data_IF_261459941371
#
_entry.id   IF_261459941371
#
_cell.length_a   1.000
_cell.length_b   1.000
_cell.length_c   1.000
_cell.angle_alpha   90.00
_cell.angle_beta   90.00
_cell.angle_gamma   90.00
#
_symmetry.space_group_name_H-M   'P 1'
#
loop_
_entity.id
_entity.type
_entity.pdbx_description
1 polymer ?
#
# COMPACT_ATOMS: atom_id res chain seq x y z
N UNK A 1 38.66 -31.93 44.87
CA UNK A 1 37.63 -32.67 43.90
C UNK A 1 36.78 -31.51 44.34
N UNK A 2 36.34 -30.02 43.79
CA UNK A 2 35.22 -29.31 44.62
C UNK A 2 35.23 -28.37 42.90
N UNK A 3 33.72 -28.45 42.31
CA UNK A 3 33.87 -28.24 41.58
C UNK A 3 33.56 -26.90 40.98
N UNK A 4 33.89 -26.46 39.54
CA UNK A 4 33.51 -25.46 38.42
C UNK A 4 31.99 -25.30 38.16
N UNK A 5 32.07 -23.94 38.34
CA UNK A 5 30.50 -23.43 38.44
C UNK A 5 30.28 -23.05 36.85
N UNK A 6 29.77 -23.67 35.54
CA UNK A 6 30.10 -22.83 34.16
C UNK A 6 28.55 -22.29 34.69
N UNK A 7 28.86 -20.75 34.34
CA UNK A 7 27.56 -19.93 34.15
C UNK A 7 27.68 -19.92 32.79
N UNK A 8 26.61 -20.23 32.14
CA UNK A 8 25.91 -20.31 30.80
C UNK A 8 25.12 -18.69 30.61
N UNK A 9 26.19 -17.87 29.81
CA UNK A 9 25.27 -16.56 29.50
C UNK A 9 24.54 -16.90 28.35
N UNK A 10 22.71 -16.65 28.39
CA UNK A 10 22.19 -16.88 27.30
C UNK A 10 22.26 -15.14 26.41
N UNK A 11 22.99 -15.51 25.19
CA UNK A 11 22.33 -14.07 24.24
C UNK A 11 21.17 -14.19 23.92
N UNK A 12 20.36 -13.34 24.56
CA UNK A 12 18.87 -13.30 24.23
C UNK A 12 19.01 -12.83 22.37
N UNK A 13 18.75 -13.09 21.51
CA UNK A 13 18.98 -12.46 20.23
C UNK A 13 17.65 -12.11 20.21
N UNK A 14 17.37 -10.33 20.52
CA UNK A 14 16.33 -9.94 19.82
C UNK A 14 16.04 -9.67 18.50
N UNK A 15 15.11 -10.63 17.73
CA UNK A 15 14.58 -10.45 16.45
C UNK A 15 13.67 -9.36 16.05
N UNK A 16 14.18 -8.31 15.97
CA UNK A 16 13.80 -6.88 15.36
C UNK A 16 13.13 -7.37 14.27
N UNK A 17 11.59 -7.08 14.20
CA UNK A 17 11.29 -7.33 12.88
C UNK A 17 11.24 -5.72 12.13
N UNK A 18 12.73 -6.03 11.00
CA UNK A 18 12.73 -4.91 9.97
C UNK A 18 11.49 -4.59 9.34
N UNK A 19 10.31 -3.65 9.48
CA UNK A 19 9.59 -3.65 8.55
C UNK A 19 10.28 -2.81 7.35
N UNK A 20 9.53 -3.55 6.13
CA UNK A 20 9.55 -2.86 5.01
C UNK A 20 9.64 -1.70 4.62
N UNK A 21 10.75 -0.44 4.50
CA UNK A 21 10.00 1.12 4.28
C UNK A 21 8.61 1.00 3.64
N UNK A 22 6.87 1.79 3.89
CA UNK A 22 5.95 1.05 3.58
C UNK A 22 5.08 0.60 3.38
N UNK A 23 5.21 -0.54 4.61
CA UNK A 23 4.87 -1.37 5.67
C UNK A 23 4.73 -0.87 7.43
N UNK A 24 3.80 -1.83 7.64
CA UNK A 24 3.09 -1.99 9.33
C UNK A 24 3.79 -3.22 9.12
N UNK A 25 4.77 -3.90 9.53
CA UNK A 25 5.43 -5.18 9.94
C UNK A 25 5.94 -5.48 8.23
N UNK A 26 5.31 -7.23 8.29
CA UNK A 26 6.24 -8.12 7.34
C UNK A 26 5.18 -7.57 6.26
N UNK A 27 5.68 -7.67 5.05
CA UNK A 27 4.78 -7.30 3.83
C UNK A 27 5.74 -6.69 2.68
N UNK A 28 4.76 -6.86 1.18
CA UNK A 28 5.33 -6.45 0.25
C UNK A 28 5.03 -4.75 -0.02
N UNK A 29 5.70 -3.94 0.20
CA UNK A 29 5.21 -2.02 0.24
C UNK A 29 4.11 -1.92 -1.39
N UNK A 30 3.75 -1.45 -1.25
CA UNK A 30 2.60 -1.62 -2.72
C UNK A 30 2.12 0.21 -3.04
N UNK A 31 2.65 0.79 -1.71
CA UNK A 31 2.46 2.35 -1.93
C UNK A 31 2.67 2.89 -0.63
N UNK A 32 2.96 3.96 -0.42
CA UNK A 32 3.61 5.03 0.34
C UNK A 32 3.74 6.13 0.01
N UNK A 33 3.47 7.14 0.90
CA UNK A 33 3.83 8.50 1.21
C UNK A 33 3.39 9.49 2.47
N UNK A 34 3.92 10.79 2.28
CA UNK A 34 3.95 11.51 3.80
C UNK A 34 2.80 12.54 2.89
N UNK A 35 1.55 12.91 3.99
CA UNK A 35 0.96 14.24 3.77
C UNK A 35 1.63 15.01 5.32
N UNK A 36 0.75 15.99 4.94
CA UNK A 36 0.87 16.66 6.22
C UNK A 36 2.48 17.82 6.36
N UNK A 37 3.41 17.70 5.64
CA UNK A 37 4.51 17.86 5.51
C UNK A 37 5.56 16.95 6.94
N UNK A 38 5.28 15.40 6.25
CA UNK A 38 5.23 14.71 7.07
C UNK A 38 4.91 14.14 8.37
N UNK A 39 3.67 14.88 8.53
CA UNK A 39 3.22 14.66 10.06
C UNK A 39 2.24 13.40 10.26
N UNK A 40 2.00 12.91 9.02
CA UNK A 40 1.01 11.83 8.39
C UNK A 40 1.65 10.81 7.18
N UNK A 41 1.35 9.71 7.40
CA UNK A 41 1.89 8.64 6.37
C UNK A 41 0.63 7.65 5.82
N UNK A 42 0.76 7.34 4.29
CA UNK A 42 -0.36 6.12 4.28
C UNK A 42 0.66 5.24 3.76
N UNK A 43 0.24 3.97 3.76
CA UNK A 43 0.88 2.66 3.42
C UNK A 43 -0.03 1.78 2.98
N UNK A 44 0.02 1.22 1.70
CA UNK A 44 -0.56 0.02 0.72
C UNK A 44 0.15 -1.05 1.30
N UNK A 45 0.12 -1.79 1.93
CA UNK A 45 0.90 -3.51 1.67
C UNK A 45 0.12 -4.87 0.88
N UNK A 46 0.81 -5.74 0.54
CA UNK A 46 0.45 -6.94 0.44
C UNK A 46 1.02 -8.06 1.25
N UNK A 47 0.44 -8.87 2.31
CA UNK A 47 0.66 -9.46 3.74
C UNK A 47 0.01 -11.62 2.23
N UNK A 48 0.64 -12.10 2.10
CA UNK A 48 -0.04 -12.79 1.45
C UNK A 48 -1.56 -13.16 0.60
N UNK A 49 -2.07 -13.01 0.86
CA UNK A 49 -3.58 -13.08 0.09
C UNK A 49 -4.44 -12.08 1.02
N UNK A 50 -3.59 -11.28 1.58
CA UNK A 50 -4.47 -10.38 2.48
C UNK A 50 -3.47 -8.79 1.78
N UNK A 51 -4.42 -7.84 1.52
CA UNK A 51 -3.80 -6.45 1.60
C UNK A 51 -4.12 -5.61 2.40
N UNK A 52 -3.67 -4.63 2.78
CA UNK A 52 -3.21 -3.39 3.65
C UNK A 52 -3.37 -2.22 3.66
N UNK A 53 -4.33 -1.43 3.99
CA UNK A 53 -3.92 0.40 4.25
C UNK A 53 -4.10 0.88 5.56
N UNK A 54 -3.10 1.46 5.75
CA UNK A 54 -2.84 2.11 7.05
C UNK A 54 -3.39 3.90 6.53
N UNK A 55 -3.80 4.40 7.43
CA UNK A 55 -3.83 5.71 7.39
C UNK A 55 -3.17 6.46 8.88
N UNK A 56 -2.29 7.57 9.15
CA UNK A 56 -2.60 8.31 10.29
C UNK A 56 -0.75 8.47 10.27
N UNK A 57 -0.48 9.13 12.02
CA UNK A 57 0.58 9.99 11.99
C UNK A 57 2.27 8.82 11.61
N UNK A 58 2.78 9.50 11.02
CA UNK A 58 3.92 9.46 10.34
C UNK A 58 4.41 8.01 11.13
N UNK A 59 4.71 8.29 12.60
CA UNK A 59 5.04 7.32 13.90
C UNK A 59 3.79 7.27 14.94
N UNK A 60 4.07 6.10 15.31
CA UNK A 60 2.61 5.38 15.81
C UNK A 60 1.92 4.40 15.58
N UNK A 61 0.75 4.68 16.51
CA UNK A 61 -0.48 4.13 16.04
C UNK A 61 -1.01 4.75 14.94
N UNK A 62 -1.61 4.05 14.26
CA UNK A 62 -2.56 3.95 12.75
C UNK A 62 -4.23 4.62 13.32
N UNK A 63 -4.18 5.65 12.40
CA UNK A 63 -5.53 6.33 12.86
C UNK A 63 -6.60 5.34 12.59
N UNK A 64 -6.46 4.74 11.37
CA UNK A 64 -7.30 3.68 10.45
C UNK A 64 -6.10 2.74 9.89
N UNK A 65 -6.60 1.40 10.27
CA UNK A 65 -5.92 0.36 9.81
C UNK A 65 -7.17 -0.75 9.22
N UNK A 66 -6.76 -0.99 7.80
CA UNK A 66 -8.08 -2.28 7.01
C UNK A 66 -7.34 -3.41 6.83
N UNK A 67 -7.79 -3.97 6.61
CA UNK A 67 -7.29 -5.70 6.03
C UNK A 67 -7.85 -6.00 5.34
N UNK A 68 -8.15 -6.32 4.13
CA UNK A 68 -8.99 -6.92 3.11
C UNK A 68 -8.73 -8.73 2.42
N UNK A 69 -9.27 -9.06 1.97
CA UNK A 69 -8.59 -10.43 1.38
C UNK A 69 -8.47 -9.84 -0.28
N UNK A 70 -7.27 -10.14 -1.31
CA UNK A 70 -6.93 -9.47 -2.23
C UNK A 70 -8.03 -9.21 -3.43
N UNK A 71 -9.32 -10.19 -2.76
CA UNK A 71 -10.20 -10.32 -4.10
C UNK A 71 -11.14 -9.38 -3.83
N UNK A 72 -11.07 -8.61 -2.52
CA UNK A 72 -11.68 -7.76 -2.02
C UNK A 72 -11.19 -6.09 -2.37
N UNK A 73 -10.52 -5.97 -3.00
CA UNK A 73 -9.69 -4.79 -2.85
C UNK A 73 -9.63 -4.74 -4.20
N UNK A 74 -10.46 -3.60 -4.82
CA UNK A 74 -10.83 -2.54 -6.42
C UNK A 74 -8.69 -2.46 -7.20
N UNK A 75 -8.85 -2.78 -8.26
CA UNK A 75 -7.61 -1.85 -8.69
C UNK A 75 -7.64 -1.65 -9.76
N UNK A 76 -7.42 -0.44 -10.10
CA UNK A 76 -6.86 0.50 -11.80
C UNK A 76 -5.98 0.63 -11.97
N UNK A 77 -5.46 -0.83 -12.70
CA UNK A 77 -4.41 -0.91 -13.73
C UNK A 77 -4.04 0.31 -14.72
N UNK A 78 -2.53 0.86 -14.83
CA UNK A 78 -2.98 1.41 -16.50
C UNK A 78 -2.96 1.12 -17.60
N UNK A 79 -3.89 1.38 -18.11
CA UNK A 79 -4.34 0.88 -19.46
C UNK A 79 -3.17 0.78 -20.70
N UNK A 80 -1.70 0.61 -20.63
CA UNK A 80 -0.92 1.06 -21.52
C UNK A 80 -0.36 2.18 -22.05
N UNK A 81 -2.02 2.70 -21.90
CA UNK A 81 -2.13 4.21 -23.20
C UNK A 81 -1.81 5.10 -22.70
N UNK A 82 -1.59 6.48 -23.16
CA UNK A 82 -1.35 7.68 -22.48
C UNK A 82 -0.22 8.67 -21.68
N UNK A 83 -0.10 9.44 -21.84
CA UNK A 83 1.40 10.43 -21.24
C UNK A 83 1.55 9.68 -20.13
N UNK A 84 0.30 9.53 -18.92
CA UNK A 84 0.55 9.33 -17.69
C UNK A 84 0.38 8.00 -17.74
N UNK A 85 1.36 7.54 -16.71
CA UNK A 85 1.06 5.91 -16.05
C UNK A 85 0.34 6.47 -15.06
N UNK A 86 -0.96 5.97 -14.75
CA UNK A 86 -1.73 6.03 -13.58
C UNK A 86 -2.58 4.79 -13.10
N UNK A 87 -1.90 4.59 -11.78
CA UNK A 87 -2.95 3.32 -11.43
C UNK A 87 -3.80 3.36 -9.67
N UNK A 88 -4.33 2.50 -9.32
CA UNK A 88 -5.29 2.92 -8.21
C UNK A 88 -5.63 1.32 -7.61
N UNK A 89 -5.60 1.62 -6.49
CA UNK A 89 -6.10 0.19 -5.39
C UNK A 89 -7.08 1.31 -4.84
N UNK A 90 -8.03 0.66 -4.05
CA UNK A 90 -9.12 0.76 -3.66
C UNK A 90 -9.51 0.12 -1.82
N UNK A 91 -9.26 0.57 -1.07
CA UNK A 91 -9.90 -0.41 0.43
C UNK A 91 -11.15 0.32 0.50
N UNK A 92 -12.08 -0.90 1.03
CA UNK A 92 -13.36 -0.34 1.44
C UNK A 92 -13.95 -0.32 2.73
N UNK A 93 -14.35 0.06 3.64
CA UNK A 93 -14.87 -0.24 4.68
C UNK A 93 -16.32 1.02 5.24
N UNK A 94 -17.32 -0.27 5.87
CA UNK A 94 -18.44 0.95 6.20
C UNK A 94 -19.06 1.67 5.26
N UNK A 95 -19.07 1.41 4.21
CA UNK A 95 -19.68 2.27 2.78
C UNK A 95 -18.83 3.30 2.87
N UNK A 96 -17.58 3.47 3.24
CA UNK A 96 -16.16 4.41 2.48
C UNK A 96 -15.70 3.63 1.79
N UNK A 97 -14.94 4.36 0.62
CA UNK A 97 -13.98 4.07 -0.45
C UNK A 97 -12.66 4.83 -0.34
N UNK A 98 -11.52 4.41 0.25
CA UNK A 98 -10.10 4.41 0.21
C UNK A 98 -9.29 4.68 -0.67
N UNK A 99 -9.07 5.27 -1.59
CA UNK A 99 -8.51 5.09 -3.33
C UNK A 99 -7.13 5.50 -2.92
N UNK A 100 -5.95 4.66 -2.72
CA UNK A 100 -4.89 5.54 -2.91
C UNK A 100 -4.43 5.26 -4.62
N UNK A 101 -3.91 6.68 -5.39
CA UNK A 101 -3.56 6.39 -6.34
C UNK A 101 -2.34 6.64 -6.62
N UNK A 102 -1.55 6.78 -7.98
CA UNK A 102 -0.79 7.18 -8.18
C UNK A 102 -0.12 7.63 -9.68
N UNK A 103 0.32 8.44 -10.03
CA UNK A 103 0.57 8.91 -11.75
C UNK A 103 2.02 9.65 -12.06
N UNK A 104 2.79 9.08 -12.93
CA UNK A 104 4.18 9.32 -13.44
C UNK A 104 3.60 10.09 -15.48
N UNK A 105 4.36 11.23 -15.23
CA UNK A 105 4.64 11.74 -16.51
C UNK A 105 5.61 11.20 -17.21
N UNK A 106 5.11 10.11 -18.50
CA UNK A 106 6.32 9.76 -18.92
C UNK A 106 7.11 10.28 -19.91
N UNK A 107 6.37 11.75 -20.42
CA UNK A 107 7.42 12.25 -21.13
C UNK A 107 8.08 13.28 -20.14
N UNK A 108 7.61 13.72 -19.30
CA UNK A 108 8.56 14.68 -18.23
C UNK A 108 9.64 14.39 -18.12
N UNK A 109 11.03 15.29 -17.94
CA UNK A 109 12.19 14.78 -17.72
C UNK A 109 12.71 14.52 -16.50
N UNK A 110 11.75 14.79 -15.39
CA UNK A 110 11.89 14.85 -14.15
C UNK A 110 10.99 12.96 -13.49
N UNK A 111 10.45 12.50 -14.19
CA UNK A 111 9.67 11.60 -13.89
C UNK A 111 8.68 11.58 -12.39
N UNK A 112 8.57 12.60 -11.89
CA UNK A 112 8.32 12.66 -10.46
C UNK A 112 7.12 11.71 -10.61
N UNK A 113 6.75 11.38 -9.57
CA UNK A 113 5.95 10.43 -9.04
C UNK A 113 5.21 11.44 -8.14
N UNK A 114 4.04 11.66 -8.58
CA UNK A 114 2.98 12.29 -7.86
C UNK A 114 1.73 11.22 -7.20
N UNK A 115 1.27 10.91 -6.22
CA UNK A 115 0.17 10.86 -5.51
C UNK A 115 -0.70 11.13 -4.41
N UNK A 116 -1.64 10.81 -4.17
CA UNK A 116 -2.84 11.09 -3.33
C UNK A 116 -3.58 9.92 -2.76
N UNK A 117 -4.20 10.62 -1.54
CA UNK A 117 -5.49 9.54 -0.68
C UNK A 117 -6.98 10.15 -1.07
N UNK A 118 -7.58 9.24 -2.39
CA UNK A 118 -9.38 9.79 -2.04
C UNK A 118 -9.88 9.16 -1.00
N UNK A 119 -10.68 9.97 -0.55
CA UNK A 119 -11.95 9.63 0.58
C UNK A 119 -13.19 9.43 -0.36
N UNK A 120 -14.43 8.36 -0.62
CA UNK A 120 -15.62 8.40 -1.09
C UNK A 120 -16.61 7.65 -0.23
N UNK A 121 -17.45 7.79 -0.77
CA UNK A 121 -18.59 7.22 -0.27
C UNK A 121 -19.98 7.32 -1.26
N UNK A 122 -19.97 6.15 -1.82
CA UNK A 122 -20.65 5.65 -3.44
C UNK A 122 -19.70 6.44 -4.38
N UNK A 123 -20.40 7.22 -5.18
CA UNK A 123 -19.46 7.78 -5.88
C UNK A 123 -19.26 9.55 -5.50
N UNK A 124 -19.94 9.75 -4.56
CA UNK A 124 -19.11 10.90 -4.05
C UNK A 124 -17.67 10.87 -2.94
N UNK A 125 -17.01 12.27 -4.07
CA UNK A 125 -15.40 12.41 -3.67
C UNK A 125 -15.94 13.22 -1.87
N UNK A 126 -15.31 12.43 -0.87
CA UNK A 126 -15.55 13.41 0.01
C UNK A 126 -14.16 14.30 0.58
N UNK A 127 -13.51 13.89 0.13
CA UNK A 127 -12.14 14.40 0.28
C UNK A 127 -10.55 14.25 -0.72
N UNK A 128 -9.49 14.96 -0.51
CA UNK A 128 -8.46 14.51 -1.63
C UNK A 128 -7.52 14.95 -0.91
N UNK A 129 -5.93 13.87 -0.35
CA UNK A 129 -5.21 14.47 0.11
C UNK A 129 -3.96 13.59 -0.84
N UNK A 130 -3.85 15.20 -1.26
CA UNK A 130 -2.58 14.82 -2.21
C UNK A 130 -1.07 14.31 -1.11
N UNK A 131 -0.40 13.75 -1.68
CA UNK A 131 1.01 13.69 -1.15
C UNK A 131 1.78 14.55 -1.12
N UNK A 132 2.61 14.67 0.03
CA UNK A 132 3.86 16.08 -0.11
C UNK A 132 4.35 15.80 -1.11
N UNK A 133 5.39 16.65 -1.77
CA UNK A 133 5.60 17.05 -3.21
C UNK A 133 7.53 15.66 -2.53
N UNK A 134 7.09 15.11 -3.83
CA UNK A 134 8.53 13.97 -3.41
C UNK A 134 8.34 12.85 -1.86
N UNK A 135 7.58 12.81 -1.71
CA UNK A 135 7.19 11.88 -0.92
C UNK A 135 6.64 10.30 -1.41
N UNK A 136 6.68 10.03 -2.48
CA UNK A 136 5.90 8.61 -2.73
C UNK A 136 7.02 8.16 -3.30
N UNK A 137 7.67 7.39 -2.08
CA UNK A 137 8.34 6.56 -2.27
C UNK A 137 8.38 4.95 -2.58
N UNK A 138 7.07 4.81 -2.50
CA UNK A 138 6.76 3.45 -3.07
C UNK A 138 5.48 3.47 -4.03
N UNK A 139 5.38 2.62 -4.95
CA UNK A 139 4.32 3.28 -6.06
C UNK A 139 4.44 2.46 -7.27
N UNK A 140 4.29 0.66 -6.55
CA UNK A 140 3.89 -0.43 -7.32
C UNK A 140 2.70 -1.42 -7.08
N UNK A 141 1.88 -1.33 -8.09
CA UNK A 141 0.27 -1.84 -7.64
C UNK A 141 0.61 -3.45 -8.43
N UNK A 142 1.89 -3.35 -8.66
CA UNK A 142 1.87 -5.33 -9.69
C UNK A 142 1.91 -6.09 -8.60
N UNK A 143 2.52 -6.50 -7.43
CA UNK A 143 2.09 -7.42 -6.99
C UNK A 143 0.82 -7.38 -6.59
N UNK A 144 0.19 -6.43 -6.47
CA UNK A 144 -1.49 -6.79 -5.90
C UNK A 144 -2.49 -7.33 -6.89
N UNK A 145 -1.69 -6.77 -8.43
CA UNK A 145 -2.20 -7.84 -9.48
C UNK A 145 -2.29 -8.88 -10.08
N UNK A 146 -0.53 -9.28 -9.85
CA UNK A 146 -0.52 -10.79 -9.66
C UNK A 146 -1.63 -11.48 -8.44
N UNK A 147 -1.37 -11.19 -7.28
CA UNK A 147 -2.41 -11.48 -6.42
C UNK A 147 -3.92 -11.49 -6.83
N UNK A 148 -4.35 -10.52 -7.30
CA UNK A 148 -5.34 -11.06 -7.91
C UNK A 148 -5.66 -11.68 -9.31
N UNK A 149 -4.86 -12.00 -9.88
CA UNK A 149 -4.79 -13.08 -11.10
C UNK A 149 -4.36 -14.58 -10.17
N UNK A 150 -3.80 -14.66 -9.47
CA UNK A 150 -3.71 -15.50 -8.19
C UNK A 150 -4.90 -16.16 -7.77
N UNK A 151 -5.84 -15.43 -7.39
CA UNK A 151 -7.01 -15.67 -6.50
C UNK A 151 -8.56 -15.93 -7.60
N UNK A 152 -8.20 -15.69 -8.73
CA UNK A 152 -8.85 -15.86 -9.92
C UNK A 152 -9.85 -14.83 -10.41
N UNK A 153 -8.89 -14.06 -10.40
CA UNK A 153 -9.64 -12.65 -10.74
C UNK A 153 -8.44 -12.20 -12.05
N UNK A 154 -9.40 -11.55 -13.23
CA UNK A 154 -8.60 -11.31 -14.35
C UNK A 154 -9.39 -9.71 -14.88
N UNK A 155 -8.44 -9.15 -15.07
CA UNK A 155 -8.47 -7.69 -15.70
C UNK A 155 -9.20 -7.94 -17.11
N UNK A 156 -10.31 -7.32 -17.35
CA UNK A 156 -10.71 -6.91 -18.15
C UNK A 156 -10.83 -5.04 -18.38
N UNK A 157 -9.85 -5.00 -19.42
CA UNK A 157 -9.51 -3.83 -20.20
C UNK A 157 -10.45 -3.09 -20.83
N UNK A 158 -11.65 -4.00 -21.57
CA UNK A 158 -13.04 -3.27 -22.44
C UNK A 158 -13.86 -2.71 -21.23
N UNK A 159 -13.88 -3.82 -19.88
CA UNK A 159 -15.23 -3.22 -19.05
C UNK A 159 -14.65 -2.22 -17.85
N UNK A 160 -13.04 -2.59 -18.05
CA UNK A 160 -12.54 -1.34 -16.81
C UNK A 160 -12.75 -2.28 -15.31
N UNK A 161 -13.05 -3.39 -15.11
CA UNK A 161 -13.40 -3.94 -14.63
C UNK A 161 -12.66 -5.55 -14.23
N UNK A 162 -12.25 -6.05 -12.69
CA UNK A 162 -12.16 -7.17 -12.17
C UNK A 162 -13.47 -8.21 -12.44
N UNK A 163 -13.64 -9.29 -13.15
CA UNK A 163 -14.10 -10.17 -12.98
C UNK A 163 -13.99 -11.88 -12.60
N UNK A 164 -14.36 -12.80 -12.57
CA UNK A 164 -14.07 -14.32 -12.88
C UNK A 164 -12.79 -14.60 -13.89
N UNK A 165 -12.20 -15.38 -13.95
CA UNK A 165 -11.52 -16.39 -14.43
C UNK A 165 -12.41 -17.55 -14.90
#
# INVERSE_FOLDING_TARGET
MRGMILSAMALGVTTGSAGAEGCFGAGTPLFHCTLEQGAKAVDACLQGDVATYRFGPATGTADLLLAQPVAQVDMWPWSGVGRWLSEAAVFANAGYAYRVSYAVDRLSESREVTGAVHVLRGDAQLAELPCDPGSVTVADLYPLFEAKEAAGQCWSGEAQDWTGC
#
